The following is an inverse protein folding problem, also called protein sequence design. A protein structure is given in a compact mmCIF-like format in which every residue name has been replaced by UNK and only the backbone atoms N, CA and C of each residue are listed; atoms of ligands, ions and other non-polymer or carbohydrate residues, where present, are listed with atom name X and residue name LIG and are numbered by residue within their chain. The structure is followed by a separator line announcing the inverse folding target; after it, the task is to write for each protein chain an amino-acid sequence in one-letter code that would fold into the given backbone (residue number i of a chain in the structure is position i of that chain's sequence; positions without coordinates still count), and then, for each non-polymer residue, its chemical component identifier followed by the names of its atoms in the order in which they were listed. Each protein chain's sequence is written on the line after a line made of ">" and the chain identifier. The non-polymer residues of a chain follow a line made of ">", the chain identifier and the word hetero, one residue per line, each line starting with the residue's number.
data_IF_630411916157
#
_entry.id   IF_630411916157
#
_cell.length_a   1.000
_cell.length_b   1.000
_cell.length_c   1.000
_cell.angle_alpha   90.00
_cell.angle_beta   90.00
_cell.angle_gamma   90.00
#
_symmetry.space_group_name_H-M   'P 1'
#
loop_
_entity.id
_entity.type
_entity.pdbx_description
1 polymer ?
2 water ?
#
# COMPACT_ATOMS: atom_id res chain seq x y z
N UNK A 3 -15.21 11.25 15.54
CA UNK A 3 -14.57 11.95 16.64
C UNK A 3 -14.43 13.44 16.30
N UNK A 4 -13.18 13.87 16.18
CA UNK A 4 -12.86 15.16 15.58
C UNK A 4 -12.72 14.95 14.06
N UNK A 5 -13.19 13.78 13.62
CA UNK A 5 -13.39 13.44 12.20
C UNK A 5 -12.07 13.23 11.47
N UNK A 21 -8.46 22.48 11.02
CA UNK A 21 -7.30 22.63 11.89
C UNK A 21 -5.99 22.72 11.12
N UNK A 22 -4.95 23.23 11.77
CA UNK A 22 -3.68 23.51 11.11
C UNK A 22 -2.68 22.36 11.30
N UNK A 23 -2.95 21.48 12.27
CA UNK A 23 -2.10 20.30 12.48
C UNK A 23 -2.85 19.05 12.08
N UNK A 24 -2.11 17.97 11.76
CA UNK A 24 -2.77 16.73 11.35
C UNK A 24 -3.45 15.97 12.51
N UNK A 25 -4.57 15.33 12.19
CA UNK A 25 -5.28 14.45 13.12
C UNK A 25 -4.92 12.99 12.86
N UNK A 26 -4.49 12.27 13.89
CA UNK A 26 -4.15 10.85 13.74
C UNK A 26 -5.13 10.00 14.56
N UNK A 27 -6.00 9.26 13.88
CA UNK A 27 -7.06 8.50 14.55
C UNK A 27 -6.68 7.06 14.86
N UNK A 28 -5.64 6.54 14.21
CA UNK A 28 -5.20 5.20 14.55
C UNK A 28 -4.07 4.57 13.76
N UNK A 29 -3.70 3.36 14.20
CA UNK A 29 -2.74 2.49 13.54
C UNK A 29 -3.42 1.17 13.16
N UNK A 30 -3.55 0.91 11.86
CA UNK A 30 -4.16 -0.33 11.37
C UNK A 30 -3.10 -1.28 10.81
N UNK A 31 -3.46 -2.57 10.73
CA UNK A 31 -2.57 -3.58 10.18
C UNK A 31 -3.37 -4.70 9.54
N UNK A 32 -2.92 -5.18 8.38
CA UNK A 32 -3.57 -6.33 7.76
C UNK A 32 -2.51 -7.33 7.29
N UNK A 33 -2.57 -8.53 7.86
CA UNK A 33 -1.52 -9.54 7.69
C UNK A 33 -1.71 -10.36 6.41
N UNK A 34 -2.97 -10.44 5.97
CA UNK A 34 -3.40 -11.25 4.83
C UNK A 34 -3.36 -10.42 3.54
N UNK A 35 -2.16 -10.09 3.10
CA UNK A 35 -2.01 -9.20 1.96
C UNK A 35 -1.25 -9.90 0.82
N UNK A 36 -1.51 -9.50 -0.41
CA UNK A 36 -0.75 -9.99 -1.56
C UNK A 36 -0.22 -8.81 -2.35
N UNK A 37 0.98 -8.94 -2.91
CA UNK A 37 1.54 -7.89 -3.75
C UNK A 37 1.65 -8.38 -5.18
N UNK A 38 1.08 -7.63 -6.13
CA UNK A 38 1.08 -8.05 -7.53
C UNK A 38 1.81 -7.04 -8.39
N UNK A 39 2.74 -7.50 -9.22
CA UNK A 39 3.39 -6.64 -10.21
C UNK A 39 3.23 -7.13 -11.66
N UNK A 40 2.64 -6.28 -12.49
CA UNK A 40 2.60 -6.49 -13.94
C UNK A 40 3.85 -5.89 -14.57
N UNK A 41 4.67 -6.74 -15.17
CA UNK A 41 5.99 -6.36 -15.68
C UNK A 41 6.02 -6.27 -17.20
N UNK A 42 6.66 -5.23 -17.74
CA UNK A 42 6.86 -5.12 -19.18
C UNK A 42 5.62 -4.71 -19.95
N UNK A 43 4.90 -3.75 -19.39
CA UNK A 43 3.73 -3.17 -20.03
C UNK A 43 4.15 -2.14 -21.08
N UNK A 44 3.59 -2.23 -22.30
CA UNK A 44 3.84 -1.18 -23.30
C UNK A 44 3.43 0.17 -22.76
N UNK A 45 4.30 1.17 -22.81
CA UNK A 45 3.88 2.51 -22.39
C UNK A 45 3.09 3.21 -23.52
N UNK A 46 2.01 2.57 -23.95
CA UNK A 46 1.11 3.07 -24.98
C UNK A 46 -0.27 3.22 -24.35
N UNK A 47 -0.96 4.35 -24.59
CA UNK A 47 -2.30 4.56 -24.03
C UNK A 47 -3.22 3.36 -24.29
N UNK A 48 -3.98 2.94 -23.28
CA UNK A 48 -4.89 1.82 -23.44
C UNK A 48 -4.55 0.59 -22.63
N UNK A 49 -3.26 0.32 -22.49
CA UNK A 49 -2.79 -0.93 -21.88
C UNK A 49 -2.93 -0.95 -20.36
N UNK A 50 -2.51 0.14 -19.72
CA UNK A 50 -2.73 0.34 -18.29
C UNK A 50 -4.21 0.22 -17.95
N UNK A 51 -5.05 0.85 -18.77
CA UNK A 51 -6.49 0.82 -18.55
C UNK A 51 -7.01 -0.61 -18.58
N UNK A 52 -6.44 -1.44 -19.46
CA UNK A 52 -6.83 -2.85 -19.52
C UNK A 52 -6.52 -3.57 -18.21
N UNK A 53 -5.39 -3.23 -17.60
CA UNK A 53 -5.01 -3.82 -16.32
C UNK A 53 -6.07 -3.54 -15.27
N UNK A 54 -6.46 -2.28 -15.15
CA UNK A 54 -7.45 -1.89 -14.15
C UNK A 54 -8.84 -2.42 -14.47
N UNK A 55 -9.19 -2.50 -15.76
CA UNK A 55 -10.48 -3.06 -16.15
C UNK A 55 -10.57 -4.55 -15.77
N UNK A 56 -9.49 -5.29 -16.02
CA UNK A 56 -9.41 -6.71 -15.67
C UNK A 56 -9.63 -6.94 -14.18
N UNK A 57 -9.06 -6.06 -13.37
CA UNK A 57 -9.19 -6.15 -11.92
C UNK A 57 -10.62 -5.80 -11.46
N UNK A 58 -11.20 -4.75 -12.04
CA UNK A 58 -12.58 -4.39 -11.78
C UNK A 58 -13.54 -5.51 -12.22
N UNK A 59 -13.31 -6.05 -13.41
CA UNK A 59 -14.11 -7.16 -13.90
C UNK A 59 -14.02 -8.35 -12.96
N UNK A 60 -12.84 -8.60 -12.41
CA UNK A 60 -12.65 -9.72 -11.48
C UNK A 60 -13.08 -9.38 -10.04
N UNK A 61 -13.48 -8.13 -9.82
CA UNK A 61 -14.03 -7.70 -8.54
C UNK A 61 -13.00 -7.75 -7.42
N UNK A 62 -11.81 -7.25 -7.70
CA UNK A 62 -10.81 -7.16 -6.64
C UNK A 62 -10.44 -5.72 -6.30
N UNK A 63 -10.66 -5.36 -5.05
CA UNK A 63 -10.33 -4.04 -4.56
C UNK A 63 -8.83 -3.98 -4.39
N UNK A 64 -8.19 -3.04 -5.07
CA UNK A 64 -6.74 -2.92 -5.05
C UNK A 64 -6.30 -1.66 -4.32
N UNK A 65 -5.03 -1.63 -3.92
CA UNK A 65 -4.52 -0.53 -3.13
C UNK A 65 -3.03 -0.36 -3.40
N UNK A 66 -2.46 0.74 -2.91
CA UNK A 66 -1.02 1.03 -3.04
C UNK A 66 -0.55 1.01 -4.50
N UNK A 67 -1.45 1.37 -5.41
CA UNK A 67 -1.17 1.22 -6.82
C UNK A 67 -0.18 2.27 -7.30
N UNK A 68 0.71 1.85 -8.19
CA UNK A 68 1.73 2.74 -8.71
C UNK A 68 2.08 2.33 -10.14
N UNK A 69 2.59 3.28 -10.91
CA UNK A 69 3.23 2.97 -12.18
C UNK A 69 4.71 3.37 -12.12
N UNK A 70 5.60 2.50 -12.58
CA UNK A 70 6.99 2.92 -12.78
C UNK A 70 7.55 2.46 -14.13
N UNK A 71 8.60 3.15 -14.59
CA UNK A 71 9.32 2.76 -15.81
C UNK A 71 9.97 1.37 -15.69
N UNK A 76 13.21 2.01 -22.89
CA UNK A 76 12.65 0.68 -23.07
C UNK A 76 11.31 0.76 -23.81
N UNK A 77 10.51 1.78 -23.50
CA UNK A 77 9.17 1.91 -24.07
C UNK A 77 8.16 1.09 -23.28
N UNK A 78 8.62 0.58 -22.14
CA UNK A 78 7.84 -0.32 -21.31
C UNK A 78 7.60 0.33 -19.96
N UNK A 79 6.62 -0.20 -19.22
CA UNK A 79 6.33 0.29 -17.87
C UNK A 79 5.90 -0.87 -16.97
N UNK A 80 6.01 -0.71 -15.66
CA UNK A 80 5.44 -1.70 -14.74
C UNK A 80 4.37 -1.05 -13.88
N UNK A 81 3.34 -1.83 -13.54
CA UNK A 81 2.34 -1.44 -12.56
C UNK A 81 2.31 -2.40 -11.37
N UNK A 82 2.25 -1.84 -10.17
CA UNK A 82 2.16 -2.63 -8.96
C UNK A 82 0.91 -2.26 -8.13
N UNK A 83 0.36 -3.24 -7.42
CA UNK A 83 -0.71 -2.98 -6.46
C UNK A 83 -0.73 -4.09 -5.42
N UNK A 84 -1.55 -3.92 -4.38
CA UNK A 84 -1.79 -4.99 -3.43
C UNK A 84 -3.27 -5.35 -3.47
N UNK A 85 -3.62 -6.45 -2.82
CA UNK A 85 -5.00 -6.80 -2.54
C UNK A 85 -4.97 -7.84 -1.44
N UNK A 86 -6.13 -8.25 -0.94
CA UNK A 86 -6.19 -9.29 0.08
C UNK A 86 -5.76 -10.61 -0.54
N UNK A 87 -5.15 -11.49 0.25
CA UNK A 87 -4.62 -12.76 -0.26
C UNK A 87 -5.70 -13.63 -0.86
N UNK A 88 -6.85 -13.64 -0.21
CA UNK A 88 -7.93 -14.55 -0.57
C UNK A 88 -8.33 -14.40 -2.04
N UNK A 89 -8.11 -13.21 -2.60
CA UNK A 89 -8.45 -12.95 -4.00
C UNK A 89 -7.20 -12.74 -4.83
N UNK A 90 -6.04 -12.81 -4.18
CA UNK A 90 -4.77 -12.70 -4.87
C UNK A 90 -4.63 -13.54 -6.13
N UNK A 91 -4.78 -14.87 -6.01
CA UNK A 91 -4.68 -15.80 -7.14
C UNK A 91 -5.74 -15.56 -8.22
N UNK A 92 -6.93 -15.13 -7.82
CA UNK A 92 -7.96 -14.77 -8.79
C UNK A 92 -7.52 -13.57 -9.63
N UNK A 93 -6.91 -12.59 -8.98
CA UNK A 93 -6.32 -11.46 -9.69
C UNK A 93 -5.35 -11.89 -10.80
N UNK A 94 -4.30 -12.61 -10.44
CA UNK A 94 -3.29 -12.93 -11.45
C UNK A 94 -3.84 -13.82 -12.56
N UNK A 95 -4.78 -14.70 -12.23
CA UNK A 95 -5.38 -15.56 -13.24
C UNK A 95 -6.07 -14.73 -14.30
N UNK A 96 -6.91 -13.81 -13.84
CA UNK A 96 -7.62 -12.89 -14.71
C UNK A 96 -6.61 -12.17 -15.57
N UNK A 97 -5.58 -11.64 -14.92
CA UNK A 97 -4.52 -10.92 -15.59
C UNK A 97 -3.88 -11.80 -16.68
N UNK A 98 -3.52 -13.03 -16.32
CA UNK A 98 -2.89 -13.94 -17.28
C UNK A 98 -3.82 -14.35 -18.41
N UNK A 99 -5.11 -14.47 -18.11
CA UNK A 99 -6.10 -14.79 -19.14
C UNK A 99 -6.12 -13.73 -20.24
N UNK A 100 -5.57 -12.55 -19.96
CA UNK A 100 -5.47 -11.49 -20.95
C UNK A 100 -4.02 -11.18 -21.34
N UNK A 101 -3.15 -12.19 -21.31
CA UNK A 101 -1.74 -11.96 -21.67
C UNK A 101 -1.53 -11.48 -23.12
N UNK A 102 -2.46 -11.79 -24.02
CA UNK A 102 -2.27 -11.33 -25.40
C UNK A 102 -2.64 -9.86 -25.57
N UNK A 103 -3.74 -9.48 -24.93
CA UNK A 103 -4.29 -8.13 -25.03
C UNK A 103 -3.51 -7.11 -24.17
N UNK A 104 -3.12 -7.52 -22.97
CA UNK A 104 -2.15 -6.77 -22.17
C UNK A 104 -0.77 -7.21 -22.67
N UNK A 105 0.20 -6.32 -22.80
CA UNK A 105 1.43 -6.72 -23.47
C UNK A 105 2.60 -7.21 -22.61
N UNK A 106 2.30 -7.68 -21.40
CA UNK A 106 3.35 -7.88 -20.39
C UNK A 106 4.19 -9.14 -20.61
N UNK A 107 5.35 -9.17 -19.96
CA UNK A 107 6.24 -10.31 -20.12
C UNK A 107 6.22 -11.20 -18.88
N UNK A 108 5.79 -10.62 -17.76
CA UNK A 108 5.92 -11.29 -16.47
C UNK A 108 4.90 -10.77 -15.46
N UNK A 109 4.41 -11.68 -14.62
CA UNK A 109 3.58 -11.31 -13.48
C UNK A 109 4.34 -11.69 -12.19
N UNK A 110 4.58 -10.73 -11.29
CA UNK A 110 5.22 -11.02 -9.99
C UNK A 110 4.17 -11.13 -8.88
N UNK A 111 4.40 -11.99 -7.89
CA UNK A 111 3.42 -12.21 -6.83
C UNK A 111 4.08 -12.51 -5.48
N UNK A 112 3.64 -11.79 -4.45
CA UNK A 112 4.24 -11.91 -3.12
C UNK A 112 3.13 -11.98 -2.08
N UNK A 113 2.98 -13.14 -1.44
CA UNK A 113 1.96 -13.32 -0.41
C UNK A 113 2.55 -13.66 0.94
N UNK A 114 3.61 -12.95 1.32
CA UNK A 114 4.23 -13.13 2.62
C UNK A 114 4.39 -11.77 3.25
N UNK A 115 3.62 -10.81 2.75
CA UNK A 115 3.72 -9.45 3.21
C UNK A 115 2.44 -9.01 3.90
N UNK A 116 2.53 -7.93 4.68
CA UNK A 116 1.36 -7.35 5.31
C UNK A 116 1.45 -5.84 5.21
N UNK A 117 0.33 -5.16 5.43
CA UNK A 117 0.25 -3.70 5.36
C UNK A 117 0.05 -3.10 6.76
N UNK A 118 0.88 -2.11 7.10
CA UNK A 118 0.68 -1.33 8.32
C UNK A 118 0.42 0.14 7.96
N UNK A 119 -0.53 0.77 8.65
CA UNK A 119 -1.03 2.08 8.23
C UNK A 119 -1.24 3.09 9.36
N UNK A 120 -0.94 4.35 9.06
CA UNK A 120 -1.32 5.44 9.94
C UNK A 120 -2.57 6.08 9.35
N UNK A 121 -3.67 5.99 10.08
CA UNK A 121 -4.95 6.54 9.65
C UNK A 121 -5.08 7.94 10.24
N UNK A 122 -5.78 8.83 9.55
CA UNK A 122 -5.94 10.20 10.01
C UNK A 122 -6.59 11.12 8.98
N UNK A 123 -6.37 12.42 9.12
CA UNK A 123 -6.88 13.40 8.18
C UNK A 123 -5.93 14.58 8.16
N UNK A 124 -5.88 15.30 7.04
CA UNK A 124 -5.02 16.46 6.92
C UNK A 124 -3.53 16.15 6.98
N UNK A 125 -3.15 14.92 6.65
CA UNK A 125 -1.73 14.53 6.77
C UNK A 125 -0.81 15.06 5.67
N UNK A 126 -1.38 15.53 4.57
CA UNK A 126 -0.61 15.80 3.34
C UNK A 126 0.21 17.10 3.36
N UNK A 127 -0.16 18.04 4.23
CA UNK A 127 0.61 19.29 4.33
C UNK A 127 1.74 19.20 5.35
N UNK A 128 1.96 18.00 5.89
CA UNK A 128 3.00 17.80 6.88
C UNK A 128 3.86 16.59 6.53
N UNK A 129 4.85 16.80 5.65
CA UNK A 129 5.73 15.71 5.21
C UNK A 129 6.55 15.12 6.37
N UNK A 130 6.68 15.90 7.44
CA UNK A 130 7.33 15.42 8.64
C UNK A 130 6.68 14.17 9.21
N UNK A 131 5.36 14.06 9.07
CA UNK A 131 4.65 12.88 9.56
C UNK A 131 5.18 11.62 8.87
N UNK A 132 5.27 11.68 7.55
CA UNK A 132 5.78 10.58 6.73
C UNK A 132 7.21 10.21 7.10
N UNK A 133 8.00 11.23 7.40
CA UNK A 133 9.39 11.02 7.76
C UNK A 133 9.45 10.38 9.13
N UNK A 134 8.59 10.83 10.03
CA UNK A 134 8.59 10.27 11.38
C UNK A 134 8.04 8.85 11.34
N UNK A 135 7.12 8.61 10.41
CA UNK A 135 6.58 7.28 10.17
C UNK A 135 7.73 6.34 9.80
N UNK A 136 8.52 6.74 8.81
CA UNK A 136 9.62 5.91 8.35
C UNK A 136 10.75 5.77 9.37
N UNK A 137 11.06 6.85 10.08
CA UNK A 137 12.10 6.81 11.11
C UNK A 137 11.75 5.75 12.17
N UNK A 138 10.47 5.64 12.48
CA UNK A 138 10.00 4.67 13.46
C UNK A 138 10.22 3.22 13.00
N UNK A 139 9.95 2.93 11.73
CA UNK A 139 10.15 1.57 11.25
C UNK A 139 11.63 1.25 11.11
N UNK A 140 12.39 2.24 10.68
CA UNK A 140 13.82 2.05 10.49
C UNK A 140 14.46 1.68 11.83
N UNK A 141 14.05 2.37 12.89
CA UNK A 141 14.60 2.14 14.23
C UNK A 141 14.39 0.71 14.75
N UNK A 142 13.36 0.02 14.28
CA UNK A 142 13.20 -1.40 14.62
C UNK A 142 13.54 -2.31 13.44
N UNK A 143 14.37 -1.80 12.53
CA UNK A 143 14.86 -2.56 11.39
C UNK A 143 13.79 -3.15 10.49
N UNK A 144 12.62 -2.51 10.45
CA UNK A 144 11.61 -2.91 9.47
C UNK A 144 12.00 -2.40 8.09
N UNK A 145 11.94 -3.29 7.09
CA UNK A 145 12.17 -2.93 5.69
C UNK A 145 10.88 -2.57 4.96
N UNK A 146 10.88 -1.42 4.28
CA UNK A 146 9.73 -0.98 3.47
C UNK A 146 9.82 -1.54 2.06
N UNK A 147 8.80 -2.27 1.63
CA UNK A 147 8.73 -2.77 0.25
C UNK A 147 7.88 -1.87 -0.65
N UNK A 148 6.80 -1.33 -0.10
CA UNK A 148 5.96 -0.38 -0.80
C UNK A 148 5.55 0.69 0.20
N UNK A 149 5.30 1.89 -0.32
CA UNK A 149 4.72 2.95 0.48
C UNK A 149 3.73 3.76 -0.35
N UNK A 150 2.58 4.09 0.23
CA UNK A 150 1.63 5.01 -0.40
C UNK A 150 1.18 5.99 0.67
N UNK A 151 0.95 7.24 0.28
CA UNK A 151 0.48 8.25 1.23
C UNK A 151 -0.68 9.06 0.67
N UNK A 152 -1.55 9.51 1.58
CA UNK A 152 -2.67 10.38 1.22
C UNK A 152 -2.92 11.35 2.37
N UNK A 153 -3.95 12.18 2.23
CA UNK A 153 -4.42 13.03 3.32
C UNK A 153 -4.78 12.19 4.55
N UNK A 154 -5.32 11.00 4.31
CA UNK A 154 -5.99 10.22 5.34
C UNK A 154 -5.32 8.89 5.71
N UNK A 155 -4.26 8.51 4.98
CA UNK A 155 -3.55 7.28 5.28
C UNK A 155 -2.10 7.28 4.78
N UNK A 156 -1.18 6.82 5.63
CA UNK A 156 0.17 6.47 5.20
C UNK A 156 0.35 4.97 5.44
N UNK A 157 0.59 4.21 4.38
CA UNK A 157 0.74 2.76 4.51
C UNK A 157 2.09 2.29 4.00
N UNK A 158 2.65 1.28 4.64
CA UNK A 158 3.82 0.64 4.06
C UNK A 158 3.56 -0.84 3.98
N UNK A 159 4.20 -1.50 3.02
CA UNK A 159 4.08 -2.95 2.91
C UNK A 159 5.38 -3.56 3.40
N UNK A 160 5.28 -4.51 4.31
CA UNK A 160 6.46 -5.22 4.78
C UNK A 160 6.15 -6.70 4.98
N UNK A 161 7.20 -7.47 5.23
CA UNK A 161 7.04 -8.88 5.56
C UNK A 161 6.18 -9.06 6.80
N UNK A 162 5.44 -10.16 6.82
CA UNK A 162 4.54 -10.48 7.93
C UNK A 162 5.30 -10.68 9.25
N UNK A 163 6.55 -11.12 9.14
CA UNK A 163 7.38 -11.36 10.32
C UNK A 163 7.73 -10.06 11.09
N UNK A 164 7.36 -8.91 10.52
CA UNK A 164 7.73 -7.62 11.08
C UNK A 164 6.54 -6.73 11.41
N UNK A 165 5.33 -7.21 11.13
CA UNK A 165 4.12 -6.42 11.38
C UNK A 165 3.94 -6.01 12.86
N UNK A 166 4.26 -6.91 13.79
CA UNK A 166 3.94 -6.63 15.19
C UNK A 166 4.84 -5.53 15.75
N UNK A 167 6.12 -5.59 15.40
CA UNK A 167 7.08 -4.58 15.83
C UNK A 167 6.83 -3.24 15.13
N UNK A 168 6.16 -3.28 13.98
CA UNK A 168 5.88 -2.05 13.22
C UNK A 168 4.74 -1.29 13.87
N UNK A 169 3.64 -2.00 14.12
CA UNK A 169 2.52 -1.45 14.88
C UNK A 169 2.96 -0.82 16.22
N UNK A 170 3.76 -1.54 17.00
CA UNK A 170 4.27 -1.03 18.26
C UNK A 170 5.05 0.26 18.07
N UNK A 171 6.04 0.22 17.18
CA UNK A 171 6.89 1.37 16.89
C UNK A 171 6.07 2.59 16.48
N UNK A 172 5.02 2.37 15.69
CA UNK A 172 4.18 3.46 15.23
C UNK A 172 3.40 4.08 16.39
N UNK A 173 2.70 3.24 17.15
CA UNK A 173 2.02 3.69 18.36
C UNK A 173 2.97 4.57 19.21
N UNK A 174 4.17 4.07 19.50
CA UNK A 174 5.14 4.82 20.30
C UNK A 174 5.47 6.17 19.70
N UNK A 175 5.80 6.18 18.42
CA UNK A 175 6.31 7.39 17.79
C UNK A 175 5.28 8.50 17.73
N UNK A 176 4.00 8.14 17.72
CA UNK A 176 2.96 9.14 17.53
C UNK A 176 2.06 9.33 18.74
N UNK A 177 2.49 8.85 19.90
CA UNK A 177 1.70 8.97 21.12
C UNK A 177 0.29 8.38 21.05
N UNK A 178 0.10 7.34 20.24
CA UNK A 178 -1.15 6.58 20.26
C UNK A 178 -0.82 5.26 20.95
N UNK A 179 -1.79 4.66 21.64
CA UNK A 179 -3.13 5.19 21.78
C UNK A 179 -4.02 4.11 22.38
N UNK A 180 -5.25 4.03 21.88
CA UNK A 180 -6.25 3.13 22.42
C UNK A 180 -6.54 1.85 21.65
N UNK A 181 -7.06 1.95 20.42
CA UNK A 181 -7.34 3.23 19.77
C UNK A 181 -8.72 3.81 20.05
N UNK A 182 -8.95 4.18 21.31
CA UNK A 182 -10.05 5.05 21.65
C UNK A 182 -9.53 6.48 21.64
N UNK A 183 -8.21 6.60 21.54
CA UNK A 183 -7.57 7.90 21.40
C UNK A 183 -7.43 8.33 19.93
N UNK A 184 -7.58 9.63 19.70
CA UNK A 184 -7.14 10.27 18.47
C UNK A 184 -6.17 11.36 18.91
N UNK A 185 -5.24 11.76 18.05
CA UNK A 185 -4.35 12.88 18.39
C UNK A 185 -4.24 13.95 17.30
N UNK A 186 -4.07 15.19 17.73
CA UNK A 186 -3.67 16.27 16.85
C UNK A 186 -2.17 16.45 17.03
N UNK A 187 -1.42 16.01 16.04
CA UNK A 187 0.03 15.87 16.18
C UNK A 187 0.81 17.10 15.68
N UNK A 188 1.83 17.52 16.43
CA UNK A 188 2.65 18.66 16.01
C UNK A 188 4.14 18.33 15.86
#
# INVERSE_FOLDING_TARGET
>A
MGSIHHHHHHSSGLVPRGNHMEDPILTGVAHDRSEAKVTIVGLPDIPGYAAKVFRAVADADVNIDMVLQNVSKVEDGKTDITFTCSRDVGPAAVEKLDSLRNEIGFSQLLYDDHIGKVSLIGAGMRSHPGVTATFCEALAAVGVNIELISTSEIRISVLCRDTELDKAVVALHEAFGLGGDEEATVYAGTGRLEHHHHHH
#
